data_IF_979768329017
#
_entry.id   IF_979768329017
#
_cell.length_a   1.000
_cell.length_b   1.000
_cell.length_c   1.000
_cell.angle_alpha   90.00
_cell.angle_beta   90.00
_cell.angle_gamma   90.00
#
_symmetry.space_group_name_H-M   'P 1'
#
loop_
_entity.id
_entity.type
_entity.pdbx_description
1 polymer ?
#
# COMPACT_ATOMS: atom_id res chain seq x y z
N UNK A 1 5.83 -5.79 -0.92
CA UNK A 1 7.24 -6.16 -1.87
C UNK A 1 8.13 -4.71 -1.70
N UNK A 2 9.62 -4.70 -1.68
CA UNK A 2 10.71 -4.35 -1.72
C UNK A 2 11.77 -4.45 -3.06
N UNK A 3 11.50 -3.67 -3.61
CA UNK A 3 12.30 -4.09 -5.35
C UNK A 3 13.84 -3.35 -4.93
N UNK A 4 14.63 -3.81 -5.32
CA UNK A 4 15.82 -3.74 -5.38
C UNK A 4 16.27 -2.74 -6.18
N UNK A 5 15.47 -2.38 -7.39
CA UNK A 5 15.83 -1.31 -8.09
C UNK A 5 14.79 -0.04 -7.40
N UNK A 6 15.75 1.28 -7.33
CA UNK A 6 15.40 2.56 -6.29
C UNK A 6 14.28 3.01 -6.85
N UNK A 7 14.02 2.93 -8.42
CA UNK A 7 13.05 3.23 -9.60
C UNK A 7 11.57 2.47 -9.49
N UNK A 8 11.79 1.20 -8.71
CA UNK A 8 10.59 0.66 -8.52
C UNK A 8 9.81 0.57 -7.35
N UNK A 9 8.92 1.33 -6.67
CA UNK A 9 8.68 1.27 -5.79
C UNK A 9 7.87 0.42 -4.53
N UNK A 10 8.67 0.36 -3.51
CA UNK A 10 7.47 -0.30 -2.59
C UNK A 10 5.87 -0.15 -2.90
N UNK A 11 5.62 -1.30 -2.86
CA UNK A 11 4.31 -2.12 -3.56
C UNK A 11 3.16 -2.88 -2.16
N UNK A 12 1.99 -2.30 -1.71
CA UNK A 12 1.53 -3.15 -0.57
C UNK A 12 0.17 -3.46 -1.61
N UNK A 13 -0.24 -4.33 -0.77
CA UNK A 13 -1.65 -4.77 -0.65
C UNK A 13 -1.83 -5.91 -0.23
N UNK A 14 -3.26 -5.71 0.56
CA UNK A 14 -3.93 -6.90 1.35
C UNK A 14 -5.02 -6.55 1.16
N UNK A 15 -5.82 -7.90 1.43
CA UNK A 15 -7.30 -8.03 1.51
C UNK A 15 -7.72 -9.10 2.23
N UNK A 16 -8.81 -8.80 3.33
CA UNK A 16 -9.22 -9.60 4.95
C UNK A 16 -10.82 -10.55 4.34
N UNK A 17 -10.82 -11.17 4.96
CA UNK A 17 -12.58 -11.43 5.59
C UNK A 17 -12.81 -11.17 6.86
N UNK A 18 -13.03 -10.49 7.75
CA UNK A 18 -13.35 -11.09 9.02
C UNK A 18 -14.49 -11.48 9.38
N UNK A 19 -14.40 -12.51 10.37
CA UNK A 19 -16.11 -13.04 10.97
C UNK A 19 -16.08 -12.84 11.90
N UNK A 20 -16.79 -12.57 12.91
CA UNK A 20 -17.13 -12.38 14.44
C UNK A 20 -19.18 -12.76 14.55
N UNK A 21 -19.50 -11.99 14.87
CA UNK A 21 -21.24 -12.40 14.67
C UNK A 21 -21.39 -11.65 13.92
N UNK A 22 -20.83 -10.88 12.92
CA UNK A 22 -21.01 -9.94 11.50
C UNK A 22 -19.84 -10.31 10.97
N UNK A 23 -19.77 -10.84 9.72
CA UNK A 23 -18.84 -10.64 8.61
C UNK A 23 -18.55 -9.05 7.91
N UNK A 24 -17.18 -8.99 7.64
CA UNK A 24 -17.11 -7.75 6.62
C UNK A 24 -15.80 -7.80 6.04
N UNK A 25 -15.68 -7.29 4.58
CA UNK A 25 -14.45 -7.21 3.85
C UNK A 25 -13.67 -5.76 4.26
N UNK A 26 -12.57 -5.88 4.37
CA UNK A 26 -11.54 -5.26 4.49
C UNK A 26 -9.86 -5.32 3.57
N UNK A 27 -9.44 -4.19 3.53
CA UNK A 27 -8.09 -4.35 2.41
C UNK A 27 -8.00 -2.46 1.74
N UNK A 28 -6.80 -2.82 0.42
CA UNK A 28 -6.41 -1.73 0.49
C UNK A 28 -5.15 -2.34 -0.27
N UNK A 29 -5.02 -1.32 -1.41
CA UNK A 29 -3.72 -0.70 -2.08
C UNK A 29 -2.71 0.20 -2.07
N UNK A 30 -2.06 0.33 -1.85
CA UNK A 30 -1.01 1.82 -1.59
C UNK A 30 0.27 1.62 -2.51
N UNK A 31 1.29 2.46 -2.91
CA UNK A 31 2.48 2.73 -3.66
C UNK A 31 3.64 3.57 -2.91
N UNK A 32 4.53 3.04 -2.67
CA UNK A 32 5.75 4.39 -1.61
C UNK A 32 6.66 4.62 -2.81
N UNK A 33 6.88 5.13 -4.04
CA UNK A 33 8.03 5.30 -4.51
C UNK A 33 9.66 6.19 -3.67
N UNK A 34 10.50 5.60 -4.13
CA UNK A 34 11.61 6.14 -3.26
C UNK A 34 12.15 7.40 -4.36
N UNK A 35 12.09 7.36 -5.25
CA UNK A 35 12.39 8.13 -6.19
C UNK A 35 10.68 9.11 -6.97
N UNK A 36 10.57 9.98 -6.65
CA UNK A 36 9.78 11.28 -6.72
C UNK A 36 9.31 10.71 -8.81
N UNK A 37 7.92 10.74 -8.58
CA UNK A 37 7.47 10.40 -9.91
C UNK A 37 6.25 10.35 -10.41
N UNK A 38 6.01 11.92 -11.20
CA UNK A 38 4.41 12.57 -10.92
C UNK A 38 3.91 11.51 -12.34
N UNK A 39 4.47 11.16 -13.21
CA UNK A 39 3.45 10.02 -14.22
C UNK A 39 3.98 9.03 -13.87
N UNK A 40 3.65 8.50 -12.85
CA UNK A 40 3.82 7.17 -12.06
C UNK A 40 2.19 7.59 -11.38
N UNK A 41 2.41 8.59 -10.61
CA UNK A 41 1.71 9.08 -9.76
C UNK A 41 0.20 9.28 -10.05
N UNK A 42 -0.03 9.91 -11.42
CA UNK A 42 -1.01 10.07 -12.01
C UNK A 42 -1.19 8.90 -12.85
N UNK A 43 -0.84 8.17 -13.22
CA UNK A 43 -0.91 6.54 -14.03
C UNK A 43 -1.65 6.27 -12.97
N UNK A 44 -1.04 5.69 -11.81
CA UNK A 44 -1.83 4.85 -10.67
C UNK A 44 -2.92 5.32 -9.94
N UNK A 45 -2.66 6.08 -9.98
CA UNK A 45 -4.74 6.87 -9.44
C UNK A 45 -5.52 6.60 -10.43
N UNK A 46 -5.03 7.01 -11.73
CA UNK A 46 -6.17 6.58 -13.01
C UNK A 46 -6.67 5.09 -12.86
N UNK A 47 -5.69 4.46 -12.86
CA UNK A 47 -6.07 2.64 -12.56
C UNK A 47 -6.69 2.52 -11.82
N UNK A 48 -6.39 3.26 -10.44
CA UNK A 48 -7.07 2.34 -9.10
C UNK A 48 -8.80 3.05 -9.74
N UNK A 49 -8.54 4.11 -9.86
CA UNK A 49 -10.30 4.93 -9.84
C UNK A 49 -10.79 4.49 -10.94
N UNK A 50 -10.26 3.34 -12.25
CA UNK A 50 -11.03 2.85 -12.74
C UNK A 50 -11.67 1.70 -12.56
N UNK A 51 -10.91 0.73 -11.44
CA UNK A 51 -11.40 -0.40 -10.80
C UNK A 51 -12.41 0.00 -9.79
N UNK A 52 -12.33 1.61 -8.59
CA UNK A 52 -13.53 1.31 -8.12
C UNK A 52 -14.44 2.08 -8.77
N UNK A 53 -14.45 2.39 -10.08
CA UNK A 53 -15.37 3.16 -11.18
C UNK A 53 -16.78 1.96 -11.34
N UNK A 54 -16.35 0.99 -11.60
CA UNK A 54 -16.53 -0.30 -11.93
C UNK A 54 -18.03 -0.89 -10.77
N UNK A 55 -17.56 -0.33 -9.71
CA UNK A 55 -18.28 -0.91 -8.69
C UNK A 55 -19.50 0.90 -8.02
N UNK A 56 -18.32 1.37 -8.01
CA UNK A 56 -19.29 3.10 -7.38
C UNK A 56 -18.45 3.88 -7.50
N UNK A 57 -18.92 5.17 -8.27
CA UNK A 57 -18.55 6.11 -8.83
C UNK A 57 -17.79 7.31 -7.77
N UNK A 58 -18.33 6.80 -6.33
CA UNK A 58 -17.91 7.31 -4.84
C UNK A 58 -16.35 6.58 -4.49
N UNK A 59 -16.48 5.39 -4.40
CA UNK A 59 -15.03 4.51 -3.78
C UNK A 59 -14.22 5.09 -3.73
N UNK A 60 -13.34 5.25 -5.28
CA UNK A 60 -12.13 5.70 -5.40
C UNK A 60 -11.90 7.23 -4.31
N UNK A 61 -12.87 7.80 -4.44
CA UNK A 61 -12.70 9.44 -3.53
C UNK A 61 -12.77 8.88 -1.75
N UNK A 62 -13.93 8.25 -1.67
CA UNK A 62 -13.65 7.81 -0.63
C UNK A 62 -12.72 7.16 -0.23
N UNK A 63 -12.27 6.35 -0.91
CA UNK A 63 -11.13 5.13 0.01
C UNK A 63 -9.57 5.67 -0.23
N UNK A 64 -9.24 6.61 -1.53
CA UNK A 64 -8.12 7.81 -1.34
C UNK A 64 -8.04 8.36 -0.06
N UNK A 65 -8.76 8.96 0.07
CA UNK A 65 -8.95 10.05 1.18
C UNK A 65 -8.58 8.87 2.79
N UNK A 66 -9.28 8.27 2.85
CA UNK A 66 -8.90 7.17 4.03
C UNK A 66 -7.43 6.48 4.01
N UNK A 67 -6.97 6.10 2.90
CA UNK A 67 -6.11 5.85 2.44
C UNK A 67 -4.70 6.78 2.90
N UNK A 68 -5.01 8.13 2.39
CA UNK A 68 -4.14 9.35 3.09
C UNK A 68 -4.02 9.67 4.29
N UNK A 69 -5.06 9.66 4.85
CA UNK A 69 -4.98 9.93 6.13
C UNK A 69 -4.56 8.64 7.40
N UNK A 70 -4.69 6.91 6.82
CA UNK A 70 -4.17 6.13 7.76
C UNK A 70 -2.53 6.07 6.98
N UNK A 71 -1.54 6.14 6.38
CA UNK A 71 -0.60 6.44 6.02
C UNK A 71 -0.09 7.80 6.00
N UNK A 72 -0.42 8.24 6.83
CA UNK A 72 0.47 9.61 7.42
C UNK A 72 0.77 9.33 8.55
N UNK A 73 2.35 10.29 8.25
CA UNK A 73 3.47 9.95 9.49
C UNK A 73 3.21 11.36 10.52
N UNK A 74 2.53 11.60 11.19
CA UNK A 74 2.55 13.12 12.35
C UNK A 74 3.75 13.48 12.56
N UNK A 75 4.70 12.41 12.84
CA UNK A 75 6.37 12.92 13.74
C UNK A 75 7.06 13.28 12.41
N UNK A 76 6.84 12.93 10.95
CA UNK A 76 7.62 13.56 9.92
C UNK A 76 6.91 14.33 9.20
N UNK A 77 5.69 14.50 9.53
CA UNK A 77 4.62 15.69 8.79
C UNK A 77 4.15 15.24 6.99
N UNK A 78 4.52 13.97 6.82
CA UNK A 78 4.41 13.85 5.31
C UNK A 78 3.95 11.95 5.25
N UNK A 79 2.99 12.28 4.08
CA UNK A 79 2.62 10.45 3.51
C UNK A 79 3.39 9.58 3.47
N UNK A 80 2.95 8.47 3.46
CA UNK A 80 4.40 7.00 3.65
C UNK A 80 4.64 6.97 2.45
N UNK A 81 3.80 7.29 1.08
CA UNK A 81 3.85 7.18 0.01
C UNK A 81 3.29 8.24 -1.25
N UNK A 82 2.31 7.33 -2.00
CA UNK A 82 1.51 8.79 -3.12
C UNK A 82 0.25 7.91 -2.65
N UNK A 83 -0.17 7.49 -1.73
CA UNK A 83 -1.40 6.75 -1.14
C UNK A 83 -2.01 5.24 -1.93
N UNK A 84 -3.21 5.67 -2.16
CA UNK A 84 -3.72 4.27 -2.97
C UNK A 84 -5.71 4.58 -2.66
N UNK A 85 -6.05 3.34 -2.64
CA UNK A 85 -7.05 3.01 -1.33
C UNK A 85 -7.01 2.39 -0.11
N UNK A 86 -7.73 2.71 0.76
CA UNK A 86 -8.00 1.63 2.10
C UNK A 86 -9.43 1.82 2.73
N UNK A 87 -9.94 0.32 2.57
CA UNK A 87 -11.13 0.31 3.27
C UNK A 87 -11.43 -0.84 4.03
N UNK A 88 -12.97 -0.76 4.68
CA UNK A 88 -12.90 -1.43 6.11
C UNK A 88 -14.29 -1.68 6.28
N UNK A 89 -14.39 -2.77 7.04
CA UNK A 89 -15.95 -2.84 7.68
C UNK A 89 -16.75 -2.69 6.22
N UNK A 90 -16.76 -3.33 5.23
CA UNK A 90 -17.70 -3.73 4.38
C UNK A 90 -18.60 -4.67 4.22
N UNK A 91 -20.04 -4.18 4.59
CA UNK A 91 -20.66 -5.99 4.94
C UNK A 91 -22.54 -4.98 4.50
N UNK A 92 -22.55 -4.39 3.50
CA UNK A 92 -23.50 -3.89 3.32
C UNK A 92 -24.04 -5.31 2.13
N UNK A 93 -23.68 -6.04 1.32
CA UNK A 93 -24.09 -6.56 0.59
C UNK A 93 -22.97 -7.77 -0.14
N UNK A 94 -22.76 -8.81 0.57
CA UNK A 94 -21.42 -10.05 -0.03
C UNK A 94 -20.96 -10.19 -1.11
N UNK A 95 -22.33 -10.32 -2.26
CA UNK A 95 -21.73 -10.44 -3.40
C UNK A 95 -20.92 -9.73 -4.12
N UNK A 96 -21.58 -8.24 -3.88
CA UNK A 96 -21.02 -6.86 -4.10
C UNK A 96 -19.78 -6.49 -3.63
N UNK A 97 -19.69 -6.84 -2.80
CA UNK A 97 -18.37 -6.38 -1.46
C UNK A 97 -17.51 -7.79 -1.74
N UNK A 98 -17.44 -8.87 -1.81
CA UNK A 98 -16.38 -9.55 -2.66
C UNK A 98 -15.97 -9.73 -4.19
N UNK A 99 -17.11 -9.07 -5.12
CA UNK A 99 -16.71 -8.50 -6.41
C UNK A 99 -15.74 -7.46 -6.30
N UNK A 100 -16.11 -6.67 -5.43
CA UNK A 100 -14.93 -5.31 -5.57
C UNK A 100 -13.70 -5.63 -4.99
N UNK A 101 -13.72 -6.39 -3.58
CA UNK A 101 -12.27 -6.86 -2.88
C UNK A 101 -11.80 -7.67 -4.11
N UNK A 102 -12.44 -8.88 -5.41
CA UNK A 102 -11.64 -9.44 -6.63
C UNK A 102 -11.09 -8.77 -7.28
N UNK A 103 -12.20 -7.15 -7.80
CA UNK A 103 -11.49 -6.68 -8.52
C UNK A 103 -10.03 -5.60 -8.08
N UNK A 104 -10.07 -4.96 -7.31
CA UNK A 104 -8.40 -4.61 -6.25
C UNK A 104 -7.99 -5.50 -6.28
N UNK A 105 -7.78 -7.05 -5.72
CA UNK A 105 -6.86 -7.92 -6.36
C UNK A 105 -6.27 -7.95 -7.64
N UNK A 106 -7.65 -7.74 -8.75
CA UNK A 106 -6.91 -8.24 -10.34
C UNK A 106 -6.37 -6.62 -10.64
N UNK A 107 -6.24 -5.63 -9.86
CA UNK A 107 -6.16 -4.15 -10.80
C UNK A 107 -4.62 -4.52 -9.87
N UNK A 108 -4.73 -4.64 -8.34
CA UNK A 108 -3.42 -4.30 -7.81
C UNK A 108 -2.70 -5.46 -8.74
N UNK A 109 -2.46 -6.68 -9.25
CA UNK A 109 -1.67 -7.63 -9.78
C UNK A 109 -1.55 -7.02 -11.46
N UNK A 110 -2.01 -6.21 -11.43
CA UNK A 110 -2.11 -5.30 -13.42
C UNK A 110 -1.57 -4.28 -12.98
N UNK A 111 -1.33 -3.51 -12.44
CA UNK A 111 -0.16 -2.59 -11.83
C UNK A 111 1.22 -2.69 -11.38
N UNK A 112 1.36 -4.20 -10.47
CA UNK A 112 2.75 -4.34 -10.53
C UNK A 112 3.27 -4.84 -11.76
N UNK A 113 2.60 -5.43 -12.36
CA UNK A 113 3.18 -6.06 -13.39
C UNK A 113 3.99 -4.94 -14.63
N UNK A 114 3.10 -4.08 -14.88
CA UNK A 114 2.92 -3.06 -15.66
C UNK A 114 4.34 -2.20 -15.00
N UNK A 115 4.39 -1.78 -13.46
CA UNK A 115 5.60 -0.88 -13.17
C UNK A 115 6.75 -1.59 -13.35
N UNK A 116 6.91 -3.19 -13.38
CA UNK A 116 8.13 -3.74 -12.70
C UNK A 116 8.40 -4.07 -14.22
N UNK A 117 7.44 -4.28 -15.37
CA UNK A 117 8.15 -4.21 -16.85
C UNK A 117 8.86 -2.49 -17.13
N UNK A 118 7.85 -1.80 -16.82
CA UNK A 118 8.91 -0.55 -17.03
C UNK A 118 9.69 0.01 -16.62
N UNK A 119 10.40 -0.22 -15.27
CA UNK A 119 11.05 0.36 -14.42
C UNK A 119 12.46 -0.70 -14.03
N UNK A 120 11.97 -2.30 -13.94
CA UNK A 120 13.05 -3.02 -13.72
C UNK A 120 14.13 -2.92 -14.16
N UNK A 121 14.85 -2.87 -15.22
CA UNK A 121 16.03 -2.15 -15.86
C UNK A 121 16.98 -0.87 -15.86
N UNK A 122 15.90 -0.14 -15.27
CA UNK A 122 16.31 0.93 -15.23
C UNK A 122 17.51 1.55 -14.46
N UNK A 123 18.40 2.37 -15.13
CA UNK A 123 19.87 1.89 -14.61
C UNK A 123 19.62 3.28 -12.80
N UNK A 124 20.39 3.27 -12.07
CA UNK A 124 20.22 4.02 -11.01
C UNK A 124 21.84 4.35 -10.10
N UNK A 125 22.00 5.63 -9.59
CA UNK A 125 23.13 6.04 -9.02
C UNK A 125 23.32 5.19 -7.63
N UNK A 126 24.50 5.35 -7.24
CA UNK A 126 24.88 5.28 -5.65
C UNK A 126 24.01 6.83 -4.84
N UNK A 127 23.67 7.66 -4.94
CA UNK A 127 22.98 8.93 -4.62
C UNK A 127 21.38 8.32 -4.85
N UNK A 128 20.75 7.55 -5.58
CA UNK A 128 19.52 7.26 -5.46
C UNK A 128 18.83 5.85 -4.22
N UNK A 129 20.14 4.95 -4.57
CA UNK A 129 19.87 4.01 -3.76
C UNK A 129 20.25 4.27 -2.21
N UNK A 130 20.95 5.40 -1.63
CA UNK A 130 20.52 6.12 -0.27
C UNK A 130 18.89 6.43 -0.16
N UNK A 131 18.86 7.38 -1.60
CA UNK A 131 17.57 7.94 -1.17
C UNK A 131 16.14 6.75 -0.91
N UNK A 132 16.62 6.18 -1.54
CA UNK A 132 15.72 4.39 -1.11
C UNK A 132 15.61 3.77 0.25
N UNK A 133 16.89 3.68 0.67
CA UNK A 133 17.07 3.52 2.08
C UNK A 133 16.63 4.51 3.34
N UNK A 134 16.65 5.60 3.08
CA UNK A 134 15.64 6.45 3.43
C UNK A 134 14.25 6.68 4.00
N UNK A 135 14.03 6.65 2.65
CA UNK A 135 12.37 6.26 2.54
C UNK A 135 12.20 5.30 3.08
N UNK A 136 12.95 4.01 2.82
CA UNK A 136 12.15 2.39 3.50
C UNK A 136 12.23 2.72 5.16
N UNK A 137 13.25 3.55 5.64
CA UNK A 137 13.22 4.13 6.77
C UNK A 137 11.77 4.90 7.28
N UNK A 138 11.19 5.79 6.64
CA UNK A 138 9.66 6.26 6.61
C UNK A 138 8.68 5.02 6.97
N UNK A 139 8.76 3.92 5.73
CA UNK A 139 8.22 2.77 5.52
C UNK A 139 8.21 2.13 7.48
N UNK A 140 9.30 1.54 7.81
CA UNK A 140 9.40 1.16 8.82
C UNK A 140 8.74 1.86 10.26
N UNK A 141 9.48 3.18 10.28
CA UNK A 141 8.48 3.77 11.29
C UNK A 141 6.83 3.91 11.06
N UNK A 142 6.85 4.06 10.09
CA UNK A 142 5.00 3.80 9.68
C UNK A 142 4.35 2.62 10.19
N UNK A 143 5.29 1.11 9.68
CA UNK A 143 4.43 0.51 10.21
C UNK A 143 4.55 -0.26 11.34
N UNK A 144 5.79 -0.15 12.57
CA UNK A 144 6.20 -0.01 13.59
C UNK A 144 5.34 0.89 14.52
N UNK A 145 5.27 2.29 14.58
CA UNK A 145 4.86 3.15 15.42
C UNK A 145 2.82 3.09 15.09
N UNK A 146 2.57 3.13 13.81
CA UNK A 146 0.94 3.64 13.50
C UNK A 146 0.72 2.56 13.09
N UNK A 147 1.09 1.86 12.57
CA UNK A 147 -0.06 0.31 11.96
C UNK A 147 -0.64 -0.53 12.98
N UNK A 148 -1.69 -0.38 12.43
CA UNK A 148 -2.61 -1.31 13.39
C UNK A 148 -2.47 -3.13 13.55
N UNK A 149 -2.16 -3.29 12.34
CA UNK A 149 -2.16 -4.60 12.00
C UNK A 149 -0.49 -5.32 12.45
N UNK A 150 0.48 -4.45 12.54
CA UNK A 150 1.74 -4.51 13.12
C UNK A 150 1.27 -4.53 14.45
N UNK A 151 0.90 -3.74 15.33
CA UNK A 151 0.63 -3.35 16.57
C UNK A 151 -0.06 -4.32 17.07
N UNK A 152 -1.29 -4.87 16.53
CA UNK A 152 -2.08 -6.21 16.84
C UNK A 152 -1.19 -7.15 17.40
N UNK A 153 -0.45 -7.53 16.34
CA UNK A 153 0.36 -9.17 15.87
C UNK A 153 1.16 -9.12 17.57
N UNK A 154 2.19 -8.04 16.91
CA UNK A 154 3.32 -7.98 18.02
C UNK A 154 3.00 -7.69 19.34
N UNK A 155 1.30 -6.85 19.93
CA UNK A 155 1.13 -7.16 21.20
C UNK A 155 -0.02 -8.45 21.67
N UNK A 156 -0.28 -9.47 20.49
CA UNK A 156 -1.49 -10.63 20.88
C UNK A 156 -0.18 -12.04 20.65
N UNK A 157 0.60 -11.95 20.86
CA UNK A 157 2.03 -12.72 20.71
C UNK A 157 2.10 -13.58 19.66
N UNK A 158 1.67 -12.63 18.62
CA UNK A 158 1.75 -13.34 16.91
C UNK A 158 3.19 -13.77 16.41
N UNK A 159 2.62 -14.45 15.60
CA UNK A 159 4.44 -14.91 14.77
C UNK A 159 5.43 -13.69 14.32
N UNK A 160 6.31 -13.48 15.32
CA UNK A 160 6.88 -12.15 14.71
C UNK A 160 7.49 -12.11 13.40
N UNK A 161 7.91 -13.20 12.49
CA UNK A 161 8.37 -13.44 11.43
C UNK A 161 7.62 -13.00 10.52
N UNK A 162 6.38 -13.51 10.76
CA UNK A 162 5.35 -13.24 9.83
C UNK A 162 4.73 -11.82 10.07
N UNK A 163 4.66 -11.12 10.98
CA UNK A 163 4.29 -10.14 11.17
C UNK A 163 5.51 -8.77 10.43
N UNK A 164 6.41 -9.00 10.87
CA UNK A 164 7.21 -8.16 10.17
C UNK A 164 8.06 -8.44 8.90
N UNK A 165 7.53 -9.64 8.20
CA UNK A 165 8.19 -9.75 6.34
C UNK A 165 7.32 -8.66 5.75
N UNK A 166 6.93 -7.64 5.80
CA UNK A 166 6.50 -6.16 5.24
C UNK A 166 7.76 -5.41 5.74
N UNK A 167 8.49 -5.55 6.14
CA UNK A 167 9.57 -4.38 6.34
C UNK A 167 10.56 -4.60 5.19
N UNK A 168 11.37 -4.04 4.86
CA UNK A 168 12.39 -3.77 3.60
C UNK A 168 13.60 -4.59 4.58
N UNK A 169 14.40 -5.43 3.50
CA UNK A 169 15.43 -6.16 4.25
C UNK A 169 16.80 -4.91 4.36
N UNK A 170 17.01 -3.83 4.03
CA UNK A 170 17.86 -2.79 4.71
C UNK A 170 16.99 -1.07 4.72
N UNK A 171 17.18 -0.25 5.49
CA UNK A 171 17.06 0.54 6.24
C UNK A 171 17.79 1.93 6.96
N UNK A 172 17.65 3.06 6.66
CA UNK A 172 18.30 3.43 7.24
C UNK A 172 17.69 5.14 7.63
N UNK A 173 18.33 5.32 8.80
CA UNK A 173 17.87 7.33 8.99
C UNK A 173 19.10 8.44 9.08
N UNK A 174 18.65 9.57 8.84
CA UNK A 174 20.03 10.40 9.31
C UNK A 174 18.78 11.24 10.46
#
# INVERSE_FOLDING_TARGET
MHMKNPHVPAMHFNTRYVYTSHGWFGGGMDVTPCIKDKKLEKWFHAEIKKSCDKHNKNYYKKYKKWCDEYFYLPHRNEGRGIGGIFFDYKKNNWEKDFSFVREVGISFKNIVREIILKKHKKKWTKKEKEIQYEKRGRYVEFNLLYDRGTKFGLQTDGNVDAILMSLPPLAKWK
#
